data_IF_746307380090
#
_entry.id   IF_746307380090
#
_cell.length_a   1.000
_cell.length_b   1.000
_cell.length_c   1.000
_cell.angle_alpha   90.00
_cell.angle_beta   90.00
_cell.angle_gamma   90.00
#
_symmetry.space_group_name_H-M   'P 1'
#
loop_
_entity.id
_entity.type
_entity.pdbx_description
1 polymer ?
#
# COMPACT_ATOMS: atom_id res chain seq x y z
N UNK A 1 -5.19 -23.20 -20.92
CA UNK A 1 -5.95 -22.01 -20.61
C UNK A 1 -5.74 -20.39 -21.11
N UNK A 2 -6.44 -19.73 -21.53
CA UNK A 2 -6.70 -18.64 -22.14
C UNK A 2 -6.41 -17.80 -21.13
N UNK A 3 -5.80 -16.46 -21.08
CA UNK A 3 -5.56 -15.47 -20.45
C UNK A 3 -6.24 -15.18 -19.53
N UNK A 4 -7.69 -14.85 -20.26
CA UNK A 4 -9.08 -14.76 -19.41
C UNK A 4 -9.49 -15.69 -18.31
N UNK A 5 -9.32 -16.66 -18.39
CA UNK A 5 -9.71 -18.01 -17.64
C UNK A 5 -9.48 -18.08 -16.57
N UNK A 6 -8.29 -17.70 -16.26
CA UNK A 6 -6.75 -18.13 -15.33
C UNK A 6 -7.19 -17.88 -13.63
N UNK A 7 -7.73 -18.78 -12.67
CA UNK A 7 -7.96 -18.98 -11.62
C UNK A 7 -6.68 -18.46 -10.87
N UNK A 8 -5.79 -17.50 -10.99
CA UNK A 8 -4.72 -16.86 -10.75
C UNK A 8 -4.59 -17.79 -9.44
N UNK A 9 -3.04 -18.09 -9.25
CA UNK A 9 -2.24 -18.24 -8.53
C UNK A 9 -1.42 -17.29 -8.08
N UNK A 10 -0.94 -16.05 -7.84
CA UNK A 10 0.06 -14.68 -7.66
C UNK A 10 1.17 -15.52 -6.50
N UNK A 11 1.99 -15.15 -6.95
CA UNK A 11 3.39 -15.34 -6.58
C UNK A 11 4.21 -13.73 -6.46
N UNK A 12 4.94 -13.69 -5.25
CA UNK A 12 5.39 -12.22 -5.17
C UNK A 12 6.86 -12.07 -6.26
N UNK A 13 7.19 -11.50 -7.05
CA UNK A 13 8.47 -11.37 -8.16
C UNK A 13 9.01 -9.80 -8.26
N UNK A 14 10.42 -9.63 -8.69
CA UNK A 14 10.69 -8.54 -8.22
C UNK A 14 10.93 -7.40 -7.15
N UNK A 15 10.76 -8.57 -6.21
CA UNK A 15 11.15 -8.24 -4.68
C UNK A 15 12.37 -6.99 -4.61
N UNK A 16 12.06 -5.64 -3.59
CA UNK A 16 12.36 -4.91 -3.23
C UNK A 16 12.38 -4.25 -2.00
N UNK A 17 13.52 -4.62 -1.13
CA UNK A 17 13.56 -3.86 0.00
C UNK A 17 14.33 -2.29 -0.26
N UNK A 18 13.83 -1.45 1.03
CA UNK A 18 14.10 -0.35 0.86
C UNK A 18 13.17 0.47 1.55
N UNK A 19 12.84 1.48 1.31
CA UNK A 19 12.04 2.74 2.79
C UNK A 19 10.91 3.48 1.52
N UNK A 20 9.88 3.53 2.20
CA UNK A 20 8.65 4.41 1.67
C UNK A 20 9.28 5.97 2.68
N UNK A 21 9.52 6.63 1.76
CA UNK A 21 10.05 8.28 2.20
C UNK A 21 8.38 9.02 2.32
N UNK A 22 8.62 10.01 3.45
CA UNK A 22 7.34 11.26 3.42
C UNK A 22 8.02 12.30 3.30
N UNK A 23 7.25 13.60 2.51
CA UNK A 23 7.80 14.60 2.22
C UNK A 23 6.49 15.45 2.42
N UNK A 24 6.55 16.58 2.90
CA UNK A 24 5.97 17.63 3.27
C UNK A 24 6.25 18.78 2.69
N UNK A 25 4.98 19.77 1.82
CA UNK A 25 5.81 21.22 1.69
C UNK A 25 4.93 21.89 2.65
N UNK A 26 5.85 22.77 3.62
CA UNK A 26 5.53 23.83 4.61
C UNK A 26 4.40 24.52 4.38
N UNK A 27 4.77 25.05 2.90
CA UNK A 27 3.84 26.25 2.68
C UNK A 27 2.64 25.63 2.44
N UNK A 28 2.58 24.54 1.56
CA UNK A 28 0.47 24.87 1.26
C UNK A 28 0.25 23.25 2.13
N UNK A 29 0.93 22.81 2.74
CA UNK A 29 0.77 21.06 3.38
C UNK A 29 0.54 19.87 2.40
N UNK A 30 1.13 20.20 0.89
CA UNK A 30 1.03 18.98 0.51
C UNK A 30 1.81 18.11 0.88
N UNK A 31 1.62 16.39 0.62
CA UNK A 31 2.27 15.28 1.06
C UNK A 31 2.81 14.54 -0.55
N UNK A 32 3.79 14.29 -0.13
CA UNK A 32 4.04 13.24 -1.45
C UNK A 32 4.85 12.03 -0.41
N UNK A 33 4.86 10.92 -1.24
CA UNK A 33 5.53 9.63 -0.93
C UNK A 33 6.09 9.04 -2.21
N UNK A 34 7.51 8.55 -1.95
CA UNK A 34 7.74 8.19 -2.88
C UNK A 34 9.02 6.64 -2.09
N UNK A 35 9.17 5.78 -2.85
CA UNK A 35 10.17 4.58 -2.51
C UNK A 35 11.38 4.66 -2.54
N UNK A 36 12.55 4.43 -1.63
CA UNK A 36 14.24 4.76 -1.85
C UNK A 36 14.33 3.69 -2.28
N UNK A 37 15.57 2.18 -2.64
CA UNK A 37 16.24 1.57 -2.88
C UNK A 37 17.28 1.52 -1.82
N UNK A 38 17.74 2.92 -1.28
CA UNK A 38 18.94 3.23 0.12
C UNK A 38 18.26 4.15 0.94
N UNK A 39 18.67 4.08 2.16
CA UNK A 39 18.25 4.91 3.29
C UNK A 39 18.86 6.35 2.71
N UNK A 40 17.87 7.16 2.64
CA UNK A 40 17.57 8.05 2.62
C UNK A 40 18.13 8.96 3.85
N UNK A 41 19.46 9.72 2.99
CA UNK A 41 19.98 10.46 4.25
C UNK A 41 19.23 11.59 4.47
N UNK A 42 19.33 12.59 5.66
CA UNK A 42 18.17 13.79 5.91
C UNK A 42 19.20 14.41 4.27
N UNK A 43 17.94 14.79 3.73
CA UNK A 43 17.76 15.30 2.73
C UNK A 43 17.62 17.20 2.71
N UNK A 44 18.49 17.70 2.21
CA UNK A 44 18.12 19.11 2.76
C UNK A 44 16.99 19.61 1.97
N UNK A 45 16.04 20.43 2.79
CA UNK A 45 14.86 21.38 2.32
C UNK A 45 15.17 21.90 1.28
N UNK A 46 14.10 21.31 0.06
CA UNK A 46 14.51 21.96 -1.36
C UNK A 46 13.28 22.58 -1.92
N UNK A 47 13.77 23.54 -2.74
CA UNK A 47 12.22 23.82 -3.81
C UNK A 47 12.10 23.34 -5.25
N UNK A 48 10.56 23.12 -4.96
CA UNK A 48 10.22 22.24 -6.66
C UNK A 48 9.40 23.23 -7.23
N UNK A 49 9.14 23.49 -8.11
CA UNK A 49 7.88 24.55 -8.70
C UNK A 49 8.02 25.75 -7.29
N UNK A 50 6.55 25.75 -6.95
CA UNK A 50 6.01 26.35 -6.01
C UNK A 50 5.93 25.72 -4.18
N UNK A 51 6.63 24.43 -4.63
CA UNK A 51 6.65 23.89 -3.16
C UNK A 51 7.89 24.03 -2.41
N UNK A 52 8.32 24.38 -1.14
CA UNK A 52 8.59 23.88 -0.05
C UNK A 52 9.16 22.56 0.53
N UNK A 53 10.09 21.72 0.15
CA UNK A 53 9.48 20.12 0.59
C UNK A 53 10.84 19.61 1.42
N UNK A 54 10.09 19.01 2.96
CA UNK A 54 10.78 18.93 3.66
C UNK A 54 10.73 17.48 3.66
N UNK A 55 11.53 16.63 4.27
CA UNK A 55 11.38 15.44 4.98
C UNK A 55 10.65 14.98 6.15
N UNK A 56 10.21 14.14 6.27
CA UNK A 56 9.16 14.03 7.34
C UNK A 56 9.25 12.73 7.70
N UNK A 57 9.73 11.56 7.32
CA UNK A 57 10.40 10.52 8.02
C UNK A 57 10.20 8.93 6.87
N UNK A 58 10.72 8.24 7.36
CA UNK A 58 11.37 7.03 6.43
C UNK A 58 10.93 6.21 7.46
N UNK A 59 10.33 4.98 6.54
CA UNK A 59 9.56 3.72 7.07
C UNK A 59 10.31 2.63 6.05
N UNK A 60 10.99 1.38 6.91
CA UNK A 60 11.43 0.21 6.15
C UNK A 60 10.02 -0.27 5.38
N UNK A 61 10.19 -0.40 3.68
CA UNK A 61 8.93 -1.15 3.10
C UNK A 61 9.64 -2.01 2.04
N UNK A 62 8.88 -2.85 1.66
CA UNK A 62 8.93 -3.70 0.35
C UNK A 62 7.92 -3.66 -0.69
N UNK A 63 8.52 -3.55 -2.05
CA UNK A 63 8.33 -3.35 -3.14
C UNK A 63 8.33 -4.35 -4.22
N UNK A 64 7.46 -5.15 -4.47
CA UNK A 64 6.99 -6.25 -5.86
C UNK A 64 6.12 -6.11 -6.57
N UNK A 65 6.19 -6.80 -7.85
CA UNK A 65 5.24 -7.11 -8.50
C UNK A 65 4.37 -8.72 -8.26
N UNK A 66 3.84 -8.74 -8.75
CA UNK A 66 2.99 -10.34 -8.83
C UNK A 66 2.53 -11.03 -10.00
N UNK A 67 3.03 -12.19 -10.34
CA UNK A 67 3.80 -13.05 -11.15
C UNK A 67 2.59 -14.30 -11.11
N UNK A 68 1.41 -14.07 -11.91
CA UNK A 68 0.80 -15.70 -11.80
C UNK A 68 1.32 -17.22 -12.14
N UNK A 69 1.74 -17.93 -11.27
CA UNK A 69 2.31 -19.44 -11.22
C UNK A 69 1.78 -20.16 -12.80
N UNK A 70 0.59 -20.29 -12.51
CA UNK A 70 -0.40 -20.57 -13.77
C UNK A 70 -0.40 -20.32 -14.76
N UNK A 71 -0.48 -19.20 -15.82
CA UNK A 71 -0.60 -18.51 -16.64
C UNK A 71 0.44 -17.53 -16.60
N UNK A 72 1.34 -17.42 -15.74
CA UNK A 72 2.60 -16.42 -16.26
C UNK A 72 2.48 -15.05 -16.74
N UNK A 73 0.76 -14.35 -16.16
CA UNK A 73 0.45 -13.05 -16.23
C UNK A 73 1.49 -12.54 -15.52
N UNK A 74 1.76 -11.37 -15.52
CA UNK A 74 2.48 -10.39 -15.00
C UNK A 74 1.50 -8.97 -14.29
N UNK A 75 1.44 -8.62 -13.28
CA UNK A 75 1.08 -7.07 -12.64
C UNK A 75 1.95 -6.35 -12.10
N UNK A 76 2.63 -5.76 -12.74
CA UNK A 76 3.80 -4.56 -11.88
C UNK A 76 2.70 -3.57 -11.02
N UNK A 77 3.19 -3.57 -10.02
CA UNK A 77 2.81 -2.75 -8.68
C UNK A 77 3.35 -1.43 -8.37
N UNK A 78 3.84 -0.75 -9.64
CA UNK A 78 5.02 0.25 -9.61
C UNK A 78 4.27 1.62 -9.29
N UNK A 79 2.71 1.34 -8.83
CA UNK A 79 2.45 3.23 -8.58
C UNK A 79 2.25 2.97 -7.37
N UNK A 80 2.39 1.60 -6.69
CA UNK A 80 2.56 0.99 -5.09
C UNK A 80 3.49 1.58 -4.53
N UNK A 81 4.12 2.37 -3.65
CA UNK A 81 5.10 2.60 -2.78
C UNK A 81 5.57 1.91 -1.58
N UNK A 82 3.80 1.87 -1.12
CA UNK A 82 4.29 0.73 0.07
C UNK A 82 2.79 0.23 0.73
N UNK A 83 2.48 -1.19 1.12
CA UNK A 83 1.27 -1.35 1.84
C UNK A 83 1.03 -0.72 3.22
N UNK A 84 0.50 -0.44 3.93
CA UNK A 84 0.15 0.04 5.46
C UNK A 84 -1.34 -1.01 5.88
N UNK A 85 -0.91 -1.17 7.03
CA UNK A 85 -1.98 -2.09 7.71
C UNK A 85 -2.49 -1.09 8.66
N UNK A 86 -3.79 -0.59 8.28
CA UNK A 86 -4.46 0.41 8.99
C UNK A 86 -4.59 -0.42 10.50
N UNK A 87 -4.28 0.26 12.10
CA UNK A 87 -4.41 -0.07 13.28
C UNK A 87 -5.76 0.71 13.84
N UNK A 88 -6.82 0.85 12.87
CA UNK A 88 -8.25 1.38 13.33
C UNK A 88 -8.37 2.40 14.29
N UNK A 89 -7.51 3.59 13.42
CA UNK A 89 -7.21 4.86 14.07
C UNK A 89 -8.14 6.01 14.06
N UNK A 90 -9.16 5.82 13.26
CA UNK A 90 -10.58 6.71 13.05
C UNK A 90 -12.12 6.28 12.16
N UNK A 91 -13.09 6.09 13.05
CA UNK A 91 -13.95 5.48 12.59
C UNK A 91 -14.74 5.91 11.42
N UNK A 92 -14.24 7.10 11.26
CA UNK A 92 -14.70 8.13 9.88
C UNK A 92 -13.83 7.18 8.99
N UNK A 93 -13.02 7.12 8.77
CA UNK A 93 -11.82 6.48 7.58
C UNK A 93 -12.34 5.58 7.17
N UNK A 94 -12.46 5.92 5.38
CA UNK A 94 -12.54 5.16 4.45
C UNK A 94 -12.20 3.90 4.43
N UNK A 95 -10.78 3.29 5.00
CA UNK A 95 -9.75 2.31 5.18
C UNK A 95 -10.62 1.75 6.84
N UNK A 96 -10.71 2.49 8.03
CA UNK A 96 -11.61 1.66 9.08
C UNK A 96 -13.41 1.16 8.69
N UNK A 97 -13.36 1.78 7.94
CA UNK A 97 -15.28 1.21 7.12
C UNK A 97 -14.87 -0.03 6.35
N UNK A 98 -13.42 -0.12 5.30
CA UNK A 98 -13.43 -0.81 5.04
C UNK A 98 -13.02 -2.89 5.83
N UNK A 99 -12.54 -1.92 6.65
CA UNK A 99 -12.29 -3.39 8.09
C UNK A 99 -13.69 -4.02 8.71
N UNK A 100 -15.22 -3.21 8.50
CA UNK A 100 -16.15 -3.29 9.26
C UNK A 100 -16.89 -4.68 8.40
N UNK A 101 -16.44 -5.95 8.55
CA UNK A 101 -17.51 -6.93 8.10
C UNK A 101 -18.40 -8.05 8.59
N UNK A 102 -18.96 -7.26 9.69
CA UNK A 102 -19.98 -7.35 10.91
C UNK A 102 -19.27 -8.47 11.61
N UNK A 103 -20.36 -8.75 13.14
CA UNK A 103 -19.87 -9.69 14.15
C UNK A 103 -19.56 -10.75 13.78
N UNK A 104 -18.38 -10.66 14.49
CA UNK A 104 -17.15 -11.94 14.70
C UNK A 104 -16.06 -12.50 13.35
N UNK A 105 -16.06 -11.13 12.32
CA UNK A 105 -15.16 -11.77 11.50
C UNK A 105 -14.10 -10.41 11.42
N UNK A 106 -12.65 -11.16 11.52
CA UNK A 106 -11.99 -10.45 11.72
C UNK A 106 -10.97 -10.31 10.79
N UNK A 107 -11.40 -8.74 10.02
CA UNK A 107 -10.58 -8.42 8.75
C UNK A 107 -9.56 -7.43 8.83
N UNK A 108 -8.77 -7.72 7.94
CA UNK A 108 -7.20 -6.65 8.62
C UNK A 108 -7.29 -5.71 7.21
N UNK A 109 -7.30 -4.41 7.24
CA UNK A 109 -7.43 -3.61 5.96
C UNK A 109 -5.70 -3.09 5.83
N UNK A 110 -5.48 -3.43 4.86
CA UNK A 110 -3.86 -2.42 4.45
C UNK A 110 -4.90 -1.43 3.47
N UNK A 111 -4.03 -0.39 3.30
CA UNK A 111 -4.09 0.72 2.58
C UNK A 111 -2.86 0.52 1.43
N UNK A 112 -3.08 0.31 0.42
CA UNK A 112 -1.79 0.28 -0.62
C UNK A 112 -1.22 2.30 -0.80
N UNK A 113 -0.24 2.69 -0.78
CA UNK A 113 -0.10 3.85 -0.72
C UNK A 113 0.40 3.91 -2.02
N UNK A 114 -0.33 5.60 -2.54
CA UNK A 114 0.23 5.66 -4.18
C UNK A 114 1.24 7.05 -4.02
N UNK A 115 2.23 7.27 -5.00
CA UNK A 115 3.18 8.62 -4.60
C UNK A 115 2.30 9.99 -4.22
N UNK A 116 1.38 10.29 -4.99
CA UNK A 116 0.42 11.08 -5.17
C UNK A 116 -0.29 11.18 -3.64
N UNK A 117 0.03 11.54 -2.40
CA UNK A 117 -0.85 11.74 -1.58
C UNK A 117 -1.93 12.24 -1.50
N UNK A 118 -2.07 13.64 -1.74
CA UNK A 118 -3.20 14.26 -2.15
C UNK A 118 -4.43 13.65 -3.04
N UNK A 119 -4.62 12.72 -3.97
CA UNK A 119 -5.73 11.93 -5.14
C UNK A 119 -6.39 13.34 -5.60
N UNK A 120 -5.82 14.58 -5.65
CA UNK A 120 -6.08 15.60 -6.48
C UNK A 120 -6.56 15.05 -7.98
N UNK A 121 -5.74 14.47 -8.51
CA UNK A 121 -5.96 13.81 -9.72
C UNK A 121 -6.68 12.61 -10.23
N UNK A 122 -7.49 12.30 -8.75
CA UNK A 122 -8.60 11.04 -8.34
C UNK A 122 -8.21 9.84 -9.07
N UNK A 123 -7.03 9.38 -9.15
CA UNK A 123 -6.51 8.02 -9.93
C UNK A 123 -5.63 7.85 -8.60
N UNK A 124 -5.38 7.27 -7.56
CA UNK A 124 -4.75 6.64 -6.81
C UNK A 124 -3.43 5.32 -6.88
N UNK A 125 -4.41 3.93 -7.38
CA UNK A 125 -3.77 3.24 -7.92
C UNK A 125 -4.74 2.26 -9.05
N UNK A 126 -4.46 1.38 -10.08
CA UNK A 126 -5.20 0.82 -10.88
C UNK A 126 -5.94 -0.31 -10.21
N UNK A 127 -7.00 -0.28 -10.58
CA UNK A 127 -7.78 -1.60 -9.48
C UNK A 127 -7.30 -2.65 -10.06
N UNK A 128 -6.50 -3.29 -11.54
CA UNK A 128 -6.07 -4.16 -11.44
C UNK A 128 -5.29 -4.88 -10.37
N UNK A 129 -4.42 -3.71 -10.14
CA UNK A 129 -3.14 -3.90 -9.08
C UNK A 129 -4.04 -4.67 -7.38
N UNK A 130 -4.77 -3.34 -7.22
CA UNK A 130 -5.79 -3.46 -5.92
C UNK A 130 -6.28 -5.36 -6.14
N UNK A 131 -6.52 -5.31 -7.28
CA UNK A 131 -7.37 -7.07 -7.54
C UNK A 131 -6.43 -8.15 -7.15
N UNK A 132 -5.47 -7.57 -7.93
CA UNK A 132 -4.49 -8.92 -7.82
C UNK A 132 -3.56 -9.31 -6.09
N UNK A 133 -3.58 -7.94 -5.52
CA UNK A 133 -3.24 -7.75 -4.37
C UNK A 133 -4.27 -8.30 -3.62
N UNK A 134 -5.70 -8.16 -3.49
CA UNK A 134 -6.35 -9.08 -2.53
C UNK A 134 -6.54 -10.53 -2.87
N UNK A 135 -6.60 -10.37 -4.32
CA UNK A 135 -6.19 -12.42 -4.58
C UNK A 135 -5.15 -12.82 -4.29
N UNK A 136 -3.79 -12.15 -3.82
CA UNK A 136 -2.79 -12.86 -3.13
C UNK A 136 -2.68 -13.02 -1.59
N UNK A 137 -2.99 -11.87 -0.81
CA UNK A 137 -3.18 -12.21 0.53
C UNK A 137 -4.32 -13.31 0.70
N UNK A 138 -5.36 -12.93 0.20
CA UNK A 138 -6.49 -13.93 0.38
C UNK A 138 -6.06 -15.41 0.20
N UNK A 139 -5.10 -15.53 -0.82
CA UNK A 139 -5.11 -17.01 -1.16
C UNK A 139 -4.60 -18.17 -0.25
N UNK A 140 -3.66 -17.77 0.54
CA UNK A 140 -3.32 -18.75 1.98
C UNK A 140 -3.78 -18.72 3.08
N UNK A 141 -4.74 -17.45 3.09
CA UNK A 141 -5.51 -17.81 4.61
C UNK A 141 -6.21 -18.73 4.66
N UNK A 142 -5.78 -19.85 6.21
CA UNK A 142 -6.52 -20.85 6.67
C UNK A 142 -7.55 -20.92 7.73
N UNK A 143 -8.10 -19.42 8.53
CA UNK A 143 -8.65 -19.38 9.38
C UNK A 143 -10.19 -18.52 8.45
N UNK A 144 -10.91 -19.09 8.36
CA UNK A 144 -12.25 -18.96 7.50
C UNK A 144 -12.79 -17.37 8.31
N UNK A 145 -12.40 -17.13 9.29
CA UNK A 145 -12.81 -16.04 10.38
C UNK A 145 -11.97 -14.89 9.76
N UNK A 146 -10.85 -14.96 9.35
CA UNK A 146 -9.99 -13.80 8.68
C UNK A 146 -10.25 -13.32 7.61
N UNK A 147 -9.99 -12.37 7.08
CA UNK A 147 -10.04 -11.84 5.89
C UNK A 147 -8.80 -10.35 6.02
N UNK A 148 -8.27 -10.36 4.67
CA UNK A 148 -7.33 -9.69 4.38
C UNK A 148 -8.38 -8.29 3.16
N UNK A 149 -8.07 -7.03 3.51
CA UNK A 149 -8.88 -6.26 2.42
C UNK A 149 -7.47 -5.12 2.04
N UNK A 150 -6.89 -5.14 0.47
CA UNK A 150 -6.16 -4.60 0.05
C UNK A 150 -6.95 -3.09 -0.33
N UNK A 151 -7.04 -1.66 0.20
CA UNK A 151 -7.57 -0.78 -0.38
C UNK A 151 -6.81 0.11 -1.05
N UNK A 152 -7.37 1.21 -2.15
CA UNK A 152 -6.50 2.19 -2.46
C UNK A 152 -6.10 3.38 -1.25
N UNK A 153 -5.13 4.28 -1.00
CA UNK A 153 -4.97 5.66 -0.08
C UNK A 153 -5.70 6.62 -0.45
N UNK A 154 -6.86 6.64 -0.82
CA UNK A 154 -7.55 7.93 -1.27
C UNK A 154 -9.04 7.63 -0.34
N UNK A 155 -9.00 6.16 0.07
CA UNK A 155 -9.82 5.72 1.71
C UNK A 155 -9.17 6.63 2.70
N UNK A 156 -8.17 6.90 2.74
CA UNK A 156 -7.84 7.38 4.28
C UNK A 156 -8.34 9.16 4.02
N UNK A 157 -8.48 9.07 5.52
CA UNK A 157 -9.26 10.40 5.27
C UNK A 157 -8.23 11.50 5.79
N UNK A 158 -6.75 11.40 6.26
CA UNK A 158 -6.18 12.41 6.25
C UNK A 158 -4.96 11.34 6.81
N UNK A 159 -3.56 11.86 6.15
CA UNK A 159 -1.89 11.19 5.81
C UNK A 159 -1.61 11.81 7.62
N UNK A 160 -2.02 12.78 7.26
CA UNK A 160 -1.15 13.17 8.88
C UNK A 160 -1.83 12.52 10.41
N UNK A 161 -2.79 11.95 9.96
CA UNK A 161 -3.76 11.41 11.27
C UNK A 161 -3.93 9.48 11.52
N UNK A 162 -3.66 9.68 10.47
CA UNK A 162 -3.41 7.73 10.01
C UNK A 162 -2.00 7.04 10.69
N UNK A 163 -2.93 6.32 11.84
CA UNK A 163 -2.13 5.33 12.20
C UNK A 163 -1.85 4.00 11.72
N UNK A 164 -0.59 3.80 11.51
CA UNK A 164 -0.50 2.55 10.90
C UNK A 164 1.00 1.74 10.89
N UNK A 165 0.82 0.49 10.68
CA UNK A 165 2.67 -0.55 10.45
C UNK A 165 2.52 -0.28 9.00
N UNK A 166 4.39 0.17 8.43
CA UNK A 166 3.95 -0.43 7.38
C UNK A 166 5.02 -1.80 6.90
N UNK A 167 4.57 -2.33 6.03
CA UNK A 167 5.21 -3.68 5.71
C UNK A 167 6.57 -3.87 4.94
N UNK A 168 7.17 -4.03 6.03
CA UNK A 168 8.78 -3.45 5.82
C UNK A 168 8.88 -5.17 5.39
N UNK A 169 8.79 -6.39 5.42
CA UNK A 169 9.21 -7.24 5.59
C UNK A 169 7.47 -8.32 4.88
N UNK A 170 7.92 -9.23 3.22
CA UNK A 170 7.04 -9.97 2.89
C UNK A 170 6.65 -11.06 3.47
N UNK A 171 7.98 -11.61 4.80
CA UNK A 171 7.63 -13.08 5.07
C UNK A 171 6.65 -12.88 6.73
N UNK A 172 5.70 -11.48 6.44
CA UNK A 172 5.02 -10.93 7.96
C UNK A 172 3.80 -11.64 7.56
N UNK A 173 3.48 -12.19 6.17
CA UNK A 173 2.14 -12.80 5.96
C UNK A 173 2.40 -14.60 6.55
N UNK A 174 3.21 -14.75 6.75
CA UNK A 174 3.65 -16.10 7.50
C UNK A 174 3.50 -16.24 9.24
N UNK A 175 3.10 -14.54 9.59
CA UNK A 175 3.06 -15.19 10.82
C UNK A 175 1.79 -15.27 11.40
N UNK A 176 1.47 -16.30 11.43
CA UNK A 176 -0.15 -16.45 12.24
C UNK A 176 -1.45 -17.16 11.20
#
# INVERSE_FOLDING_TARGET
MTKDSCEHRWAMANIRHGYLVIEGCFHCRSRISFFSDEPVPPIDDYMEGEHFWSHLGDFQASKFDLRCEKCAAAVPLTDVMALMLCMRCNPECGVFKAGDAGPGKKTWVYAALCADTSHTKGKCLPEAGLRALNEYFNAGLHDPGKLIRIVPCHLRKSVDTCQGVVLADVGLTDIY
#
